data_IF_981369805132
#
_entry.id   IF_981369805132
#
_cell.length_a   1.000
_cell.length_b   1.000
_cell.length_c   1.000
_cell.angle_alpha   90.00
_cell.angle_beta   90.00
_cell.angle_gamma   90.00
#
_symmetry.space_group_name_H-M   'P 1'
#
loop_
_entity.id
_entity.type
_entity.pdbx_description
1 polymer ?
#
# COMPACT_ATOMS: atom_id res chain seq x y z
N UNK A 1 -3.45 -78.97 -22.66
CA UNK A 1 -4.84 -78.03 -22.65
C UNK A 1 -4.33 -76.83 -22.06
N UNK A 2 -4.88 -75.72 -23.19
CA UNK A 2 -5.85 -75.51 -24.42
C UNK A 2 -5.40 -74.44 -24.97
N UNK A 3 -5.49 -74.47 -26.44
CA UNK A 3 -5.44 -73.85 -27.99
C UNK A 3 -5.65 -72.04 -27.79
N UNK A 4 -4.61 -71.38 -28.79
CA UNK A 4 -4.61 -71.19 -29.67
C UNK A 4 -5.01 -69.79 -30.26
N UNK A 5 -4.67 -68.71 -30.11
CA UNK A 5 -4.66 -67.64 -31.39
C UNK A 5 -6.19 -66.95 -32.04
N UNK A 6 -6.33 -65.75 -32.15
CA UNK A 6 -6.21 -64.82 -33.10
C UNK A 6 -6.68 -63.33 -32.47
N UNK A 7 -6.38 -62.10 -32.68
CA UNK A 7 -5.58 -62.31 -34.17
C UNK A 7 -6.51 -60.49 -34.09
N UNK A 8 -5.36 -59.78 -34.61
CA UNK A 8 -5.86 -58.31 -35.51
C UNK A 8 -5.26 -56.81 -34.74
N UNK A 9 -4.10 -57.00 -35.13
CA UNK A 9 -3.20 -55.84 -35.98
C UNK A 9 -4.26 -54.46 -36.43
N UNK A 10 -3.32 -53.67 -36.29
CA UNK A 10 -3.20 -52.47 -37.67
C UNK A 10 -3.85 -51.12 -37.19
N UNK A 11 -2.53 -49.72 -37.28
CA UNK A 11 -2.49 -48.84 -37.58
C UNK A 11 -3.00 -47.58 -36.51
N UNK A 12 -2.61 -46.43 -36.22
CA UNK A 12 -1.98 -45.61 -36.75
C UNK A 12 -1.76 -44.38 -36.39
N UNK A 13 -1.01 -43.37 -37.42
CA UNK A 13 -0.25 -42.18 -36.59
C UNK A 13 0.22 -41.85 -35.58
N UNK A 14 1.58 -41.40 -35.79
CA UNK A 14 2.73 -40.68 -35.88
C UNK A 14 1.80 -39.09 -36.32
N UNK A 15 1.58 -38.20 -35.12
CA UNK A 15 0.62 -36.90 -35.03
C UNK A 15 1.77 -36.18 -34.13
N UNK A 16 2.83 -35.76 -34.81
CA UNK A 16 3.35 -34.31 -34.30
C UNK A 16 2.51 -33.37 -33.78
N UNK A 17 2.37 -32.80 -32.37
CA UNK A 17 1.89 -31.96 -32.03
C UNK A 17 2.47 -30.55 -32.33
N UNK A 18 2.52 -29.80 -32.84
CA UNK A 18 2.99 -28.47 -33.49
C UNK A 18 2.73 -27.45 -32.34
N UNK A 19 3.83 -27.26 -31.60
CA UNK A 19 3.99 -25.87 -31.06
C UNK A 19 3.02 -24.60 -31.28
N UNK A 20 2.15 -24.67 -30.80
CA UNK A 20 1.29 -23.74 -30.92
C UNK A 20 2.02 -22.19 -29.56
N UNK A 21 2.85 -21.77 -30.38
CA UNK A 21 3.40 -20.45 -29.87
C UNK A 21 1.95 -19.50 -30.15
N UNK A 22 1.18 -19.47 -28.46
CA UNK A 22 -0.11 -18.19 -28.35
C UNK A 22 0.41 -17.30 -29.15
N UNK A 23 0.12 -16.69 -30.30
CA UNK A 23 0.57 -15.49 -30.87
C UNK A 23 -0.30 -14.58 -29.51
N UNK A 24 -0.35 -13.93 -28.95
CA UNK A 24 -1.29 -13.31 -27.60
C UNK A 24 -1.96 -12.14 -28.68
N UNK A 25 -3.03 -11.62 -29.06
CA UNK A 25 -3.27 -10.32 -29.50
C UNK A 25 -2.54 -9.26 -29.13
N UNK A 26 -2.34 -8.20 -30.20
CA UNK A 26 -1.84 -6.88 -30.02
C UNK A 26 -2.49 -6.62 -28.57
N UNK A 27 -2.16 -6.40 -27.48
CA UNK A 27 -2.16 -5.48 -26.57
C UNK A 27 -3.08 -4.48 -26.64
N UNK A 28 -4.56 -4.45 -26.35
CA UNK A 28 -4.91 -3.15 -25.55
C UNK A 28 -4.03 -2.72 -24.63
N UNK A 29 -3.38 -1.99 -24.52
CA UNK A 29 -2.57 -1.35 -23.70
C UNK A 29 -3.79 -0.36 -23.64
N UNK A 30 -4.80 -0.53 -23.13
CA UNK A 30 -5.42 0.50 -21.49
C UNK A 30 -4.45 1.16 -21.29
N UNK A 31 -4.00 2.17 -22.01
CA UNK A 31 -3.54 4.04 -20.96
C UNK A 31 -4.45 3.94 -20.23
N UNK A 32 -4.66 3.37 -18.70
CA UNK A 32 -5.59 3.90 -17.47
C UNK A 32 -5.30 5.69 -17.59
N UNK A 33 -5.15 6.61 -17.28
CA UNK A 33 -4.72 7.59 -16.67
C UNK A 33 -4.16 7.51 -15.29
N UNK A 34 -2.87 7.28 -14.65
CA UNK A 34 -2.57 6.83 -13.73
C UNK A 34 -2.74 8.04 -13.07
N UNK A 35 -4.16 8.17 -12.08
CA UNK A 35 -4.68 8.37 -11.55
C UNK A 35 -3.29 8.56 -10.26
N UNK A 36 -2.58 9.70 -10.19
CA UNK A 36 -1.75 9.81 -9.40
C UNK A 36 -2.42 10.21 -7.97
N UNK A 37 -2.48 8.92 -7.31
CA UNK A 37 -3.10 9.26 -5.91
C UNK A 37 -2.24 10.41 -5.14
N UNK A 38 -2.76 11.52 -4.54
CA UNK A 38 -2.42 12.80 -4.62
C UNK A 38 -2.41 12.98 -2.81
N UNK A 39 -2.24 13.29 -2.27
CA UNK A 39 -2.68 13.22 -0.76
C UNK A 39 -2.91 15.41 -0.77
N UNK A 40 -4.05 15.64 -0.95
CA UNK A 40 -4.73 16.59 -0.68
C UNK A 40 -4.38 17.08 0.80
N UNK A 41 -3.68 18.45 0.64
CA UNK A 41 -4.20 19.30 1.74
C UNK A 41 -4.97 20.21 2.09
N UNK A 42 -5.95 20.04 2.81
CA UNK A 42 -7.12 21.19 2.37
C UNK A 42 -6.81 22.98 2.32
N UNK A 43 -7.34 23.28 1.78
CA UNK A 43 -7.01 24.93 1.74
C UNK A 43 -6.93 25.40 3.17
N UNK A 44 -8.05 24.93 3.61
CA UNK A 44 -8.41 25.37 5.44
C UNK A 44 -8.30 24.42 6.37
N UNK A 45 -7.01 24.23 6.73
CA UNK A 45 -6.58 23.31 7.94
C UNK A 45 -7.48 23.34 8.88
N UNK A 46 -8.01 22.59 9.54
CA UNK A 46 -8.98 22.38 10.83
C UNK A 46 -7.91 22.87 12.66
N UNK A 47 -7.60 23.69 12.36
CA UNK A 47 -7.38 24.35 14.20
C UNK A 47 -7.67 23.10 15.16
N UNK A 48 -6.43 22.79 15.46
CA UNK A 48 -6.67 21.74 16.50
C UNK A 48 -5.65 22.28 17.85
N UNK A 49 -6.15 21.71 19.33
CA UNK A 49 -5.71 22.82 20.34
C UNK A 49 -4.16 21.69 20.58
N UNK A 50 -3.00 21.84 21.14
CA UNK A 50 -2.26 21.02 21.44
C UNK A 50 -2.54 20.43 22.65
N UNK A 51 -4.07 20.23 23.02
CA UNK A 51 -4.36 19.48 24.54
C UNK A 51 -5.30 18.96 23.56
N UNK A 52 -5.66 18.92 22.73
CA UNK A 52 -6.64 17.58 21.82
C UNK A 52 -5.62 16.70 21.19
N UNK A 53 -4.87 17.42 20.42
CA UNK A 53 -3.90 16.66 19.51
C UNK A 53 -3.11 15.57 20.86
N UNK A 54 -2.80 16.16 22.03
CA UNK A 54 -1.52 15.44 23.33
C UNK A 54 -2.65 13.81 23.14
N UNK A 55 -3.87 13.63 22.74
CA UNK A 55 -4.35 11.90 22.92
C UNK A 55 -3.85 10.91 22.05
N UNK A 56 -3.56 11.64 20.61
CA UNK A 56 -2.53 11.00 20.13
C UNK A 56 -1.04 11.03 19.70
N UNK A 57 -0.82 11.79 20.63
CA UNK A 57 0.58 11.62 20.60
C UNK A 57 0.80 10.43 21.38
N UNK A 58 1.78 9.54 20.71
CA UNK A 58 2.62 8.05 20.50
C UNK A 58 2.87 7.56 19.39
N UNK A 59 3.16 6.24 19.77
CA UNK A 59 3.64 5.23 18.38
C UNK A 59 2.94 3.96 18.39
N UNK A 60 2.20 3.54 17.14
CA UNK A 60 1.47 3.08 16.44
C UNK A 60 2.40 2.14 15.37
N UNK A 61 1.82 0.73 16.10
CA UNK A 61 2.46 -0.09 15.05
C UNK A 61 1.72 -0.27 13.62
N UNK A 62 2.13 -0.14 12.72
CA UNK A 62 1.80 -0.51 10.94
C UNK A 62 1.54 -1.73 10.84
N UNK A 63 0.38 -2.14 10.14
CA UNK A 63 0.37 -3.71 9.21
C UNK A 63 1.68 -3.93 8.57
N UNK A 64 2.34 -2.91 7.66
CA UNK A 64 3.44 -3.26 7.13
C UNK A 64 4.53 -3.59 7.74
N UNK A 65 4.54 -3.79 9.02
CA UNK A 65 5.72 -3.74 9.69
C UNK A 65 6.37 -2.92 10.80
N UNK A 66 6.28 -1.03 9.86
CA UNK A 66 7.03 -0.28 10.56
C UNK A 66 6.19 0.35 11.66
N UNK A 67 6.31 1.54 12.22
CA UNK A 67 5.98 2.41 13.08
C UNK A 67 5.64 3.75 12.98
N UNK A 68 4.42 4.20 13.08
CA UNK A 68 3.93 5.66 12.84
C UNK A 68 4.11 6.45 14.17
N UNK A 69 4.87 7.43 14.63
CA UNK A 69 5.57 8.22 15.47
C UNK A 69 4.36 9.48 15.49
N UNK A 70 3.95 9.78 16.07
CA UNK A 70 3.17 11.38 16.46
C UNK A 70 3.67 12.12 17.99
N UNK A 71 4.30 12.90 17.67
CA UNK A 71 4.62 13.91 18.41
C UNK A 71 4.56 15.34 18.31
N UNK A 72 4.32 15.89 19.60
CA UNK A 72 4.03 17.38 19.62
C UNK A 72 5.18 18.60 20.08
N UNK A 73 5.92 19.26 19.06
CA UNK A 73 6.72 20.00 19.96
C UNK A 73 6.64 21.49 19.25
N UNK A 74 6.09 21.93 20.90
CA UNK A 74 5.96 23.62 21.29
C UNK A 74 4.26 23.71 20.33
N UNK A 75 4.26 24.14 19.36
CA UNK A 75 2.96 24.67 19.29
C UNK A 75 2.58 23.46 17.80
N UNK A 76 3.75 22.61 17.50
CA UNK A 76 3.86 22.31 15.87
C UNK A 76 3.68 20.71 16.80
N UNK A 77 2.58 20.11 15.22
CA UNK A 77 2.91 18.61 15.06
C UNK A 77 3.74 17.97 14.41
N UNK A 78 4.08 16.70 14.78
CA UNK A 78 4.49 16.21 13.62
C UNK A 78 4.26 14.35 13.16
N UNK A 79 4.43 13.86 12.19
CA UNK A 79 4.31 12.42 12.13
C UNK A 79 5.74 12.14 11.41
N UNK A 80 6.19 10.94 12.31
CA UNK A 80 7.44 10.02 11.87
C UNK A 80 6.83 8.67 10.94
N UNK A 81 7.71 7.79 9.97
CA UNK A 81 7.50 6.62 10.08
C UNK A 81 8.81 5.52 9.93
N UNK A 82 8.47 4.70 10.86
CA UNK A 82 9.87 4.37 11.21
C UNK A 82 10.86 5.36 11.46
N UNK A 83 12.40 5.24 10.52
CA UNK A 83 13.43 6.15 10.52
C UNK A 83 13.89 7.37 9.72
N UNK A 84 12.28 7.36 9.27
CA UNK A 84 12.12 8.40 8.17
C UNK A 84 12.12 9.85 8.68
N UNK A 85 12.66 11.07 7.69
CA UNK A 85 12.02 12.07 7.90
C UNK A 85 10.99 12.63 8.65
N UNK A 86 10.55 13.51 9.88
CA UNK A 86 9.59 14.08 10.25
C UNK A 86 8.65 15.06 9.54
N UNK A 87 7.51 14.88 9.07
CA UNK A 87 6.92 15.30 8.57
C UNK A 87 5.53 16.49 9.14
N UNK A 88 5.56 17.68 8.98
CA UNK A 88 5.08 18.59 9.63
C UNK A 88 3.27 18.25 9.20
N UNK A 89 2.68 18.12 10.54
CA UNK A 89 1.16 17.53 10.18
C UNK A 89 0.04 18.60 10.69
N UNK A 90 -1.37 18.73 10.46
CA UNK A 90 -2.10 19.93 10.35
C UNK A 90 -3.58 19.21 10.62
N UNK A 91 -4.42 19.19 11.64
CA UNK A 91 -5.26 18.76 11.31
C UNK A 91 -6.61 18.80 10.43
N UNK A 92 -7.29 17.64 9.69
CA UNK A 92 -8.17 17.55 8.88
C UNK A 92 -9.48 17.99 9.23
N UNK A 93 -9.11 16.92 10.04
CA UNK A 93 -10.62 16.83 10.98
C UNK A 93 -10.37 16.16 12.60
N UNK A 94 -11.55 15.42 13.49
CA UNK A 94 -10.92 15.67 14.90
C UNK A 94 -10.35 14.71 15.22
N UNK A 95 -10.08 13.78 14.49
CA UNK A 95 -8.71 12.36 14.63
C UNK A 95 -8.48 12.56 13.08
N UNK A 96 -8.01 13.12 12.23
CA UNK A 96 -7.48 13.04 10.94
C UNK A 96 -6.18 14.16 10.56
N UNK A 97 -5.16 13.82 9.99
CA UNK A 97 -4.16 14.73 10.22
C UNK A 97 -3.36 14.31 8.58
N UNK A 98 -2.80 15.60 7.98
CA UNK A 98 -2.16 15.68 6.66
C UNK A 98 -0.67 15.87 6.72
N UNK A 99 -0.33 16.00 6.11
CA UNK A 99 1.55 16.26 6.01
C UNK A 99 1.22 17.53 4.98
N UNK A 100 2.17 18.80 5.71
CA UNK A 100 1.98 19.95 5.15
C UNK A 100 2.53 19.44 3.49
N UNK A 101 3.71 18.12 3.41
CA UNK A 101 4.57 18.37 2.19
C UNK A 101 3.74 17.21 1.49
N UNK A 102 2.53 16.58 1.73
CA UNK A 102 1.69 15.27 1.15
C UNK A 102 2.08 14.43 1.04
N UNK A 103 3.07 13.97 2.00
CA UNK A 103 3.60 12.81 2.30
C UNK A 103 2.82 11.97 3.17
N UNK A 104 2.23 12.40 3.45
CA UNK A 104 1.46 11.59 4.19
C UNK A 104 0.08 12.04 4.91
N UNK A 105 -1.15 10.90 5.04
CA UNK A 105 -2.25 11.12 5.52
C UNK A 105 -2.65 10.11 6.94
N UNK A 106 -2.81 10.61 7.92
CA UNK A 106 -3.28 9.63 8.80
C UNK A 106 -4.85 9.74 9.31
N UNK A 107 -5.58 8.58 9.68
CA UNK A 107 -6.71 8.72 10.43
C UNK A 107 -6.08 7.50 12.09
N UNK A 108 -6.98 8.11 12.92
CA UNK A 108 -6.82 7.26 14.47
C UNK A 108 -8.17 7.48 14.72
N UNK A 109 -8.74 6.03 15.17
CA UNK A 109 -9.45 6.17 15.72
C UNK A 109 -9.37 5.34 16.93
N UNK A 110 -9.85 5.90 18.37
CA UNK A 110 -10.08 5.54 19.42
C UNK A 110 -11.46 5.08 19.62
N UNK A 111 -11.87 3.63 19.78
CA UNK A 111 -12.55 2.91 20.18
C UNK A 111 -13.29 2.83 21.80
N UNK A 112 -14.27 2.87 22.11
CA UNK A 112 -14.65 2.61 23.74
C UNK A 112 -14.11 1.48 24.10
N UNK A 113 -13.56 0.73 23.83
CA UNK A 113 -13.21 -0.93 23.85
C UNK A 113 -11.59 -0.46 24.39
N UNK A 114 -10.81 0.43 24.05
CA UNK A 114 -9.69 1.06 24.46
C UNK A 114 -8.62 0.39 23.43
N UNK A 115 -9.14 0.12 21.77
CA UNK A 115 -8.18 -0.86 21.33
C UNK A 115 -8.14 0.70 20.02
N UNK A 116 -7.12 0.72 19.19
CA UNK A 116 -7.16 1.78 18.60
C UNK A 116 -6.58 1.25 16.76
N UNK A 117 -7.71 1.69 16.22
CA UNK A 117 -7.44 1.38 15.17
C UNK A 117 -7.12 2.87 13.87
N UNK A 118 -6.88 2.69 12.35
CA UNK A 118 -6.76 3.96 12.15
C UNK A 118 -5.99 3.41 10.48
N UNK A 119 -6.39 4.43 10.13
CA UNK A 119 -5.48 4.11 8.71
C UNK A 119 -4.12 5.16 8.19
N UNK A 120 -3.58 4.84 7.67
CA UNK A 120 -2.36 5.55 7.05
C UNK A 120 -1.92 5.61 5.56
N UNK A 121 -2.11 6.47 4.76
CA UNK A 121 -1.81 6.45 3.52
C UNK A 121 -0.66 7.70 3.16
N UNK A 122 0.33 6.64 2.87
CA UNK A 122 1.35 7.55 2.20
C UNK A 122 1.94 7.63 1.17
N UNK A 123 3.11 8.77 0.41
CA UNK A 123 3.94 8.63 -0.63
C UNK A 123 5.27 8.01 -0.33
N UNK A 124 5.41 6.33 -0.87
CA UNK A 124 6.62 6.09 -0.76
C UNK A 124 7.20 7.12 -2.28
N UNK A 125 8.85 7.09 -1.62
CA UNK A 125 9.58 7.81 -2.47
C UNK A 125 10.22 5.82 -3.59
N UNK A 126 10.39 7.25 -4.97
CA UNK A 126 11.16 6.68 -5.74
C UNK A 126 12.33 5.23 -5.19
N UNK A 127 12.10 4.55 -5.16
CA UNK A 127 13.70 3.25 -4.47
C UNK A 127 14.37 3.25 -5.48
N UNK A 128 16.03 3.01 -5.84
CA UNK A 128 16.66 2.62 -7.09
C UNK A 128 17.28 1.16 -6.55
N UNK A 129 16.59 0.30 -6.93
CA UNK A 129 17.25 -1.13 -6.33
C UNK A 129 18.90 -1.69 -6.69
N UNK A 130 19.46 -2.25 -5.85
CA UNK A 130 20.98 -2.62 -6.36
C UNK A 130 21.25 -3.13 -7.85
N UNK A 131 20.25 -3.31 -8.39
CA UNK A 131 20.51 -4.20 -9.88
C UNK A 131 19.60 -2.78 -10.69
N UNK A 132 19.81 -1.36 -10.33
CA UNK A 132 19.97 -0.62 -11.72
C UNK A 132 17.89 0.04 -11.93
N UNK A 133 17.31 -1.25 -11.42
CA UNK A 133 16.46 -0.73 -11.35
C UNK A 133 15.28 0.33 -10.46
N UNK A 134 14.49 1.18 -11.41
CA UNK A 134 13.94 2.07 -10.48
C UNK A 134 12.35 1.95 -10.11
N UNK A 135 12.20 1.84 -8.92
CA UNK A 135 10.80 1.26 -8.47
C UNK A 135 10.23 3.02 -8.61
N UNK A 136 8.67 3.27 -9.21
CA UNK A 136 8.63 4.91 -9.07
C UNK A 136 7.69 5.14 -8.06
N UNK A 137 7.57 6.31 -8.03
CA UNK A 137 6.95 6.42 -6.43
C UNK A 137 5.57 6.22 -6.52
N UNK A 138 5.21 5.72 -5.06
CA UNK A 138 3.85 4.77 -5.23
C UNK A 138 3.16 5.37 -3.81
N UNK A 139 1.80 5.68 -3.67
CA UNK A 139 0.71 6.00 -2.64
C UNK A 139 0.31 4.20 -1.80
N UNK A 140 0.89 3.99 -0.94
CA UNK A 140 0.69 3.37 -0.20
C UNK A 140 -0.37 3.06 0.96
N UNK A 141 -1.29 2.53 1.30
CA UNK A 141 -2.54 2.67 2.41
C UNK A 141 -2.49 1.33 3.53
N UNK A 142 -2.03 1.77 5.06
CA UNK A 142 -1.56 0.94 5.55
C UNK A 142 -2.57 1.31 6.66
N UNK A 143 -2.69 0.16 7.59
CA UNK A 143 -3.54 -0.10 8.54
C UNK A 143 -2.91 0.40 9.92
N UNK A 144 -3.13 0.72 10.93
CA UNK A 144 -2.76 0.20 12.01
C UNK A 144 -3.22 -0.76 12.31
N UNK A 145 -2.24 -1.34 13.15
CA UNK A 145 -2.46 -2.33 13.62
C UNK A 145 -2.75 -2.48 15.14
N UNK A 146 -4.02 -3.18 15.41
CA UNK A 146 -5.05 -2.83 16.92
C UNK A 146 -4.27 -3.74 17.77
N UNK A 147 -4.00 -2.59 19.16
CA UNK A 147 -3.93 -3.55 20.21
C UNK A 147 -4.79 -3.60 21.30
#
# INVERSE_FOLDING_TARGET
MKTIILGTLLCLAAASTAATAQTLAPEHTVTVPGNSLRIDVPDHPRYMMRQDFKKFVGAYDLSNGDTLELRLAGAVMYARIGKQDEHRIVATDRNAFVALDRQLKVRIDHNDDGSIDGELVMVLPSQKLSGGDIVPSRVQNVGLASR
#
